data_IF_118181389253
#
_entry.id   IF_118181389253
#
_cell.length_a   1.000
_cell.length_b   1.000
_cell.length_c   1.000
_cell.angle_alpha   90.00
_cell.angle_beta   90.00
_cell.angle_gamma   90.00
#
_symmetry.space_group_name_H-M   'P 1'
#
loop_
_entity.id
_entity.type
_entity.pdbx_description
1 polymer ?
#
# COMPACT_ATOMS: atom_id res chain seq x y z
N UNK A 1 -0.75 -7.51 10.04
CA UNK A 1 -1.07 -7.09 8.74
C UNK A 1 -1.63 -8.22 7.92
N UNK A 2 -2.50 -7.77 7.49
CA UNK A 2 -3.26 -8.41 5.80
C UNK A 2 -2.85 -7.61 4.58
N UNK A 3 -3.29 -8.17 3.37
CA UNK A 3 -3.31 -7.76 2.01
C UNK A 3 -4.22 -6.88 2.16
N UNK A 4 -5.56 -6.82 2.76
CA UNK A 4 -6.90 -6.05 2.69
C UNK A 4 -6.30 -4.51 2.76
N UNK A 5 -5.62 -4.53 4.10
CA UNK A 5 -5.04 -3.15 4.33
C UNK A 5 -4.25 -2.20 3.55
N UNK A 6 -3.16 -3.04 2.71
CA UNK A 6 -2.59 -2.65 1.61
C UNK A 6 -3.21 -2.16 0.62
N UNK A 7 -4.65 -2.93 0.15
CA UNK A 7 -5.69 -1.92 -0.64
C UNK A 7 -6.36 -1.43 -0.66
N UNK A 8 -6.93 -1.19 1.42
CA UNK A 8 -7.01 0.04 1.59
C UNK A 8 -5.84 1.36 1.68
N UNK A 9 -5.17 1.28 1.87
CA UNK A 9 -3.99 1.95 2.19
C UNK A 9 -3.73 2.45 0.70
N UNK A 10 -3.30 1.67 -0.46
CA UNK A 10 -3.29 2.46 -1.40
C UNK A 10 -4.25 3.05 -2.25
N UNK A 11 -5.99 2.62 -1.81
CA UNK A 11 -6.83 3.75 -2.45
C UNK A 11 -7.21 4.77 -1.53
N UNK A 12 -6.45 4.96 -0.22
CA UNK A 12 -6.19 6.21 0.44
C UNK A 12 -5.10 7.21 -0.01
N UNK A 13 -4.43 6.74 -0.45
CA UNK A 13 -3.07 7.54 -1.21
C UNK A 13 -3.56 7.55 -2.97
N UNK A 14 -4.69 7.22 -3.39
CA UNK A 14 -5.13 7.74 -4.82
C UNK A 14 -4.75 6.81 -5.76
N UNK A 15 -4.34 5.55 -5.43
CA UNK A 15 -4.32 4.97 -6.49
C UNK A 15 -5.33 4.23 -7.32
N UNK A 16 -4.79 5.03 -9.07
CA UNK A 16 -6.07 4.78 -9.49
C UNK A 16 -6.14 2.96 -10.05
N UNK A 17 -7.70 2.57 -9.74
CA UNK A 17 -7.90 1.29 -10.18
C UNK A 17 -7.84 0.13 -8.86
N UNK A 18 -7.50 0.80 -7.55
CA UNK A 18 -7.53 -0.12 -6.21
C UNK A 18 -8.72 -0.63 -5.68
N UNK A 19 -9.72 -0.11 -6.56
CA UNK A 19 -11.39 -1.31 -6.63
C UNK A 19 -11.19 -2.34 -7.22
N UNK A 20 -10.34 -2.51 -8.27
CA UNK A 20 -10.26 -4.11 -8.69
C UNK A 20 -9.10 -4.95 -8.20
N UNK A 21 -7.90 -4.24 -6.94
CA UNK A 21 -7.65 -5.30 -6.09
C UNK A 21 -8.12 -5.94 -5.38
N UNK A 22 -8.11 -7.52 -5.76
CA UNK A 22 -8.23 -8.51 -4.75
C UNK A 22 -7.51 -8.77 -4.07
N UNK A 23 -7.92 -8.41 -2.84
CA UNK A 23 -6.70 -8.88 -1.63
C UNK A 23 -6.11 -10.09 -1.77
N UNK A 24 -6.90 -11.05 -1.64
CA UNK A 24 -6.41 -12.35 -1.77
C UNK A 24 -5.33 -13.11 -2.44
N UNK A 25 -5.26 -12.21 -3.60
CA UNK A 25 -4.25 -11.88 -4.62
C UNK A 25 -2.77 -11.46 -4.21
N UNK A 26 -2.60 -10.43 -2.82
CA UNK A 26 -1.67 -9.90 -2.27
C UNK A 26 -1.32 -10.67 -0.94
N UNK A 27 -1.54 -12.06 -0.51
CA UNK A 27 -1.42 -12.43 0.54
C UNK A 27 -0.07 -13.08 0.29
N UNK A 28 0.19 -14.08 -0.69
CA UNK A 28 1.60 -13.89 -1.11
C UNK A 28 2.72 -13.37 -0.93
N UNK A 29 3.21 -12.12 -0.95
CA UNK A 29 3.79 -11.28 -0.24
C UNK A 29 4.00 -11.30 1.34
N UNK A 30 2.59 -11.30 2.03
CA UNK A 30 3.36 -10.81 3.18
C UNK A 30 3.50 -12.51 4.02
N UNK A 31 3.59 -13.70 3.22
CA UNK A 31 4.09 -14.91 3.57
C UNK A 31 5.64 -14.94 3.55
N UNK A 32 6.15 -14.03 2.81
CA UNK A 32 7.89 -13.75 3.14
C UNK A 32 8.34 -13.14 4.35
N UNK A 33 8.93 -13.98 5.49
CA UNK A 33 9.41 -12.94 5.97
C UNK A 33 10.64 -11.89 5.94
N UNK A 34 10.96 -11.52 4.91
CA UNK A 34 12.14 -10.71 3.83
C UNK A 34 10.90 -9.43 3.59
N UNK A 35 9.69 -9.75 3.07
CA UNK A 35 9.30 -8.96 2.64
C UNK A 35 7.91 -7.99 3.80
N UNK A 36 7.54 -8.97 4.52
CA UNK A 36 6.67 -8.84 5.43
C UNK A 36 6.89 -7.46 6.53
N UNK A 37 8.05 -7.13 6.94
CA UNK A 37 8.68 -5.74 7.55
C UNK A 37 8.75 -4.64 6.78
N UNK A 38 8.71 -4.64 5.28
CA UNK A 38 8.45 -3.62 4.82
C UNK A 38 6.99 -3.49 4.47
N UNK A 39 6.14 -4.74 4.18
CA UNK A 39 4.89 -4.35 4.03
C UNK A 39 4.04 -3.76 5.43
N UNK A 40 4.92 -4.15 6.09
CA UNK A 40 4.11 -4.05 7.74
C UNK A 40 4.60 -1.91 8.13
N UNK A 41 5.65 -2.21 7.44
CA UNK A 41 5.87 -0.61 7.78
C UNK A 41 5.13 0.43 7.13
N UNK A 42 4.50 -0.50 5.20
CA UNK A 42 4.13 0.97 4.66
C UNK A 42 2.55 1.07 5.27
N UNK A 43 1.89 -0.27 5.61
CA UNK A 43 0.73 -0.32 5.71
C UNK A 43 0.15 0.79 7.31
N UNK A 44 1.47 0.95 8.24
CA UNK A 44 1.43 1.63 9.42
C UNK A 44 1.69 2.86 9.35
N UNK A 45 2.90 3.12 8.31
CA UNK A 45 3.58 5.00 8.42
C UNK A 45 3.05 5.55 7.08
N UNK A 46 2.35 4.95 5.95
CA UNK A 46 2.08 6.18 4.92
C UNK A 46 0.46 6.24 5.16
N UNK A 47 0.37 7.93 4.38
CA UNK A 47 -0.50 8.45 4.86
C UNK A 47 -0.31 9.55 4.00
N UNK A 48 -1.68 10.14 3.05
CA UNK A 48 -1.68 11.33 2.73
C UNK A 48 -0.68 12.46 2.47
N UNK A 49 -0.63 12.57 4.10
CA UNK A 49 0.35 13.76 4.32
C UNK A 49 2.10 13.10 4.31
N UNK A 50 2.02 12.43 4.00
CA UNK A 50 3.23 12.27 4.14
C UNK A 50 4.23 11.32 2.82
N UNK A 51 2.83 11.26 1.84
CA UNK A 51 3.17 10.94 0.20
C UNK A 51 3.22 11.98 -0.63
N UNK A 52 4.00 11.70 -1.60
CA UNK A 52 4.18 12.98 -2.41
C UNK A 52 3.14 12.66 -3.43
N UNK A 53 2.73 13.34 -4.00
CA UNK A 53 1.95 13.26 -5.61
C UNK A 53 2.46 13.44 -6.70
N UNK A 54 2.52 12.80 -7.82
CA UNK A 54 3.29 12.91 -8.79
C UNK A 54 3.46 14.49 -9.52
N UNK A 55 2.33 15.12 -9.33
CA UNK A 55 2.74 16.86 -9.04
C UNK A 55 3.62 17.65 -8.43
N UNK A 56 3.44 17.28 -7.00
CA UNK A 56 4.56 17.71 -6.14
C UNK A 56 5.98 17.15 -6.23
N UNK A 57 6.48 15.45 -6.81
CA UNK A 57 7.91 15.30 -6.92
C UNK A 57 7.79 16.19 -8.49
N UNK A 58 7.72 16.65 -8.95
CA UNK A 58 8.16 17.28 -10.67
C UNK A 58 8.62 18.80 -10.24
N UNK A 59 8.09 19.58 -9.06
CA UNK A 59 8.71 20.91 -8.37
C UNK A 59 9.89 21.31 -8.51
#
# INVERSE_FOLDING_TARGET
MSSAQLCTLLGELGFEGHESLDPDSFEWPFQYDDARPVLEWLCSSLRPSNVLSPSEVTQ
#
